data_IF_802959953440
#
_entry.id   IF_802959953440
#
_cell.length_a   1.000
_cell.length_b   1.000
_cell.length_c   1.000
_cell.angle_alpha   90.00
_cell.angle_beta   90.00
_cell.angle_gamma   90.00
#
_symmetry.space_group_name_H-M   'P 1'
#
loop_
_entity.id
_entity.type
_entity.pdbx_description
1 polymer ?
#
# COMPACT_ATOMS: atom_id res chain seq x y z
N UNK A 1 8.02 -23.02 -21.13
CA UNK A 1 8.14 -21.55 -20.93
C UNK A 1 8.29 -21.55 -19.64
N UNK A 2 10.07 -21.49 -19.38
CA UNK A 2 10.57 -21.06 -18.15
C UNK A 2 9.76 -20.02 -17.09
N UNK A 3 9.26 -20.57 -16.18
CA UNK A 3 9.25 -18.89 -15.45
C UNK A 3 10.32 -18.28 -15.41
N UNK A 4 9.97 -16.93 -15.45
CA UNK A 4 11.17 -15.86 -16.07
C UNK A 4 11.63 -15.56 -14.32
N UNK A 5 13.01 -15.82 -14.16
CA UNK A 5 14.10 -15.57 -13.31
C UNK A 5 13.29 -14.64 -12.68
N UNK A 6 13.91 -14.64 -11.53
CA UNK A 6 13.50 -13.22 -10.24
C UNK A 6 14.61 -12.33 -10.57
N UNK A 7 15.64 -12.12 -11.20
CA UNK A 7 16.38 -11.21 -11.80
C UNK A 7 15.96 -10.49 -12.61
N UNK A 8 15.38 -10.86 -13.87
CA UNK A 8 14.32 -10.62 -14.40
C UNK A 8 13.23 -9.52 -14.26
N UNK A 9 12.19 -10.39 -13.50
CA UNK A 9 11.42 -9.56 -13.52
C UNK A 9 12.03 -8.04 -12.03
N UNK A 10 12.93 -8.23 -11.65
CA UNK A 10 12.98 -7.18 -10.91
C UNK A 10 14.13 -5.69 -11.95
N UNK A 11 14.85 -6.49 -13.04
CA UNK A 11 15.44 -5.80 -13.87
C UNK A 11 14.11 -4.79 -14.58
N UNK A 12 13.34 -5.60 -15.47
CA UNK A 12 11.75 -5.27 -15.80
C UNK A 12 11.16 -3.83 -14.86
N UNK A 13 10.81 -4.35 -13.42
CA UNK A 13 10.27 -3.36 -12.41
C UNK A 13 10.96 -2.27 -12.43
N UNK A 14 12.38 -1.93 -12.15
CA UNK A 14 12.98 -1.12 -12.36
C UNK A 14 13.23 -0.07 -13.47
N UNK A 15 13.45 -1.20 -14.53
CA UNK A 15 13.80 -0.41 -15.78
C UNK A 15 12.33 0.87 -16.00
N UNK A 16 11.08 -0.03 -15.60
CA UNK A 16 9.80 0.77 -15.80
C UNK A 16 9.48 2.08 -15.10
N UNK A 17 10.16 1.44 -13.69
CA UNK A 17 10.02 2.95 -13.22
C UNK A 17 10.32 4.29 -13.15
N UNK A 18 12.06 3.81 -13.58
CA UNK A 18 12.88 4.64 -14.36
C UNK A 18 12.79 5.48 -15.93
N UNK A 19 11.93 4.73 -16.67
CA UNK A 19 11.58 4.98 -18.30
C UNK A 19 9.97 6.17 -17.38
N UNK A 20 9.30 5.54 -16.37
CA UNK A 20 8.54 6.29 -16.46
C UNK A 20 8.52 7.86 -15.53
N UNK A 21 9.44 7.66 -14.76
CA UNK A 21 10.18 9.08 -14.17
C UNK A 21 10.80 10.00 -15.19
N UNK A 22 11.10 9.53 -16.12
CA UNK A 22 12.34 9.80 -17.01
C UNK A 22 11.53 10.77 -18.38
N UNK A 23 10.08 10.20 -18.37
CA UNK A 23 8.76 10.76 -19.53
C UNK A 23 8.90 12.12 -19.52
N UNK A 24 9.18 12.44 -21.06
CA UNK A 24 8.94 13.67 -21.17
C UNK A 24 7.91 14.40 -20.56
N UNK A 25 7.23 15.70 -20.91
CA UNK A 25 5.48 16.64 -21.07
C UNK A 25 4.52 15.41 -21.39
N UNK A 26 4.61 15.26 -22.48
CA UNK A 26 3.74 14.45 -22.97
C UNK A 26 3.12 13.10 -21.98
N UNK A 27 3.79 12.69 -21.04
CA UNK A 27 3.21 11.44 -20.04
C UNK A 27 3.17 12.97 -18.73
N UNK A 28 2.63 14.01 -18.64
CA UNK A 28 1.97 14.36 -17.06
C UNK A 28 0.61 13.92 -17.39
N UNK A 29 0.48 13.58 -16.12
CA UNK A 29 -1.03 12.91 -15.63
C UNK A 29 -0.84 11.33 -15.94
N UNK A 30 0.52 10.70 -16.06
CA UNK A 30 0.22 9.09 -15.36
C UNK A 30 1.28 8.93 -14.34
N UNK A 31 1.44 7.93 -13.23
CA UNK A 31 2.07 7.43 -12.21
C UNK A 31 3.02 7.87 -12.72
N UNK A 32 4.17 7.88 -12.51
CA UNK A 32 5.51 9.00 -12.57
C UNK A 32 6.23 7.66 -11.64
N UNK A 33 5.85 7.82 -10.24
CA UNK A 33 6.55 7.10 -9.12
C UNK A 33 5.34 5.59 -8.42
N UNK A 34 6.11 4.70 -7.94
CA UNK A 34 5.14 3.99 -7.31
C UNK A 34 3.85 4.02 -6.08
N UNK A 35 4.84 5.24 -5.88
CA UNK A 35 3.28 5.19 -4.10
C UNK A 35 3.11 7.11 -4.57
N UNK A 36 2.84 7.50 -5.84
CA UNK A 36 2.50 8.87 -6.03
C UNK A 36 1.47 9.51 -5.36
N UNK A 37 0.62 8.14 -5.36
CA UNK A 37 -1.16 8.86 -4.66
C UNK A 37 -1.08 8.10 -3.67
N UNK A 38 0.02 7.33 -2.10
CA UNK A 38 -0.21 6.82 -1.70
C UNK A 38 0.02 7.70 -0.35
N UNK A 39 -1.25 7.81 0.52
CA UNK A 39 -0.91 8.46 1.74
C UNK A 39 -1.35 7.20 2.79
N UNK A 40 -0.24 6.74 3.34
CA UNK A 40 -0.24 5.79 3.92
C UNK A 40 -0.29 5.60 5.97
N UNK A 41 -1.18 4.89 6.05
CA UNK A 41 -1.24 4.91 7.48
C UNK A 41 -0.46 3.31 8.09
N UNK A 42 0.02 2.76 8.81
CA UNK A 42 0.61 1.64 9.57
C UNK A 42 -0.05 1.44 10.93
N UNK A 43 -0.41 -0.12 11.18
CA UNK A 43 -0.41 -0.98 12.28
C UNK A 43 0.28 -1.88 11.97
N UNK A 44 1.55 -2.17 12.58
CA UNK A 44 2.35 -2.86 12.75
C UNK A 44 3.80 -2.42 13.69
N UNK A 45 4.61 -3.49 13.60
CA UNK A 45 5.83 -3.07 14.49
C UNK A 45 6.73 -1.99 14.18
N UNK A 46 6.50 -1.42 14.93
CA UNK A 46 7.64 0.28 14.56
C UNK A 46 8.91 -0.26 13.40
N UNK A 47 9.72 -1.27 13.75
CA UNK A 47 11.06 -1.06 12.86
C UNK A 47 10.24 -1.79 11.43
N UNK A 48 9.37 -2.06 11.21
CA UNK A 48 8.74 -2.69 10.37
C UNK A 48 8.27 -1.16 9.34
N UNK A 49 7.17 -0.38 10.29
CA UNK A 49 6.76 0.43 9.84
C UNK A 49 7.84 2.10 9.31
N UNK A 50 8.83 1.65 9.93
CA UNK A 50 9.96 2.68 9.78
C UNK A 50 10.78 2.22 8.07
N UNK A 51 11.18 1.47 8.04
CA UNK A 51 11.62 0.14 7.02
C UNK A 51 10.41 0.55 5.94
N UNK A 52 8.84 0.63 5.71
CA UNK A 52 8.06 0.90 4.66
C UNK A 52 7.82 1.96 4.61
N UNK A 53 8.17 2.90 5.56
CA UNK A 53 8.08 4.50 5.59
C UNK A 53 8.91 4.97 4.54
N UNK A 54 10.47 4.91 4.69
CA UNK A 54 11.68 5.07 3.54
C UNK A 54 11.26 4.55 1.93
N UNK A 55 10.70 3.57 2.27
CA UNK A 55 10.11 2.74 0.65
C UNK A 55 9.37 3.87 0.17
N UNK A 56 7.66 3.97 0.93
CA UNK A 56 6.65 4.69 0.15
C UNK A 56 7.28 5.89 -0.27
N UNK A 57 8.09 6.98 0.74
CA UNK A 57 8.49 8.11 0.45
C UNK A 57 9.12 8.03 -0.56
N UNK A 58 10.28 7.34 -0.32
CA UNK A 58 11.04 7.12 -2.08
C UNK A 58 10.48 7.06 -2.95
N UNK A 59 9.38 6.23 -2.68
CA UNK A 59 8.58 6.09 -4.27
C UNK A 59 7.55 6.90 -4.57
N UNK A 60 7.46 8.20 -3.65
CA UNK A 60 6.98 9.16 -3.83
C UNK A 60 5.55 9.58 -3.00
N UNK A 61 5.10 8.25 -2.23
CA UNK A 61 4.38 8.77 -1.49
C UNK A 61 4.59 9.45 -0.01
N UNK A 62 3.66 9.55 0.63
CA UNK A 62 3.52 9.97 1.85
C UNK A 62 3.40 8.79 3.13
N UNK A 63 3.22 8.83 4.55
CA UNK A 63 3.35 8.16 5.58
C UNK A 63 2.90 8.88 6.81
N UNK A 64 1.58 8.62 7.13
CA UNK A 64 1.13 9.57 8.59
C UNK A 64 1.30 8.60 9.49
N UNK A 65 2.38 9.71 10.82
CA UNK A 65 2.28 9.07 11.97
C UNK A 65 1.31 9.39 13.05
N UNK A 66 0.92 7.91 13.24
CA UNK A 66 -0.07 8.19 14.23
C UNK A 66 -0.36 6.64 15.16
N UNK A 67 -1.13 6.71 16.37
CA UNK A 67 -1.42 5.84 16.85
C UNK A 67 -2.85 5.52 17.08
N UNK A 68 -3.19 3.88 17.77
CA UNK A 68 -4.34 3.96 17.66
C UNK A 68 -4.92 5.15 19.33
N UNK A 69 -6.18 4.97 19.41
CA UNK A 69 -7.14 5.05 18.00
C UNK A 69 -7.03 5.51 17.16
N UNK A 70 -7.22 5.72 15.54
CA UNK A 70 -6.93 6.33 14.61
C UNK A 70 -8.22 7.34 14.07
N UNK A 71 -9.40 7.44 14.95
CA UNK A 71 -10.58 8.18 14.83
C UNK A 71 -10.31 9.17 14.03
N UNK A 72 -9.37 10.39 14.55
CA UNK A 72 -9.35 11.66 14.11
C UNK A 72 -8.05 11.77 12.69
N UNK A 73 -7.75 10.65 12.22
CA UNK A 73 -6.86 10.54 11.27
C UNK A 73 -7.34 10.48 9.97
N UNK A 74 -7.24 12.14 9.08
CA UNK A 74 -7.90 12.21 7.62
C UNK A 74 -6.85 12.08 6.98
N UNK A 75 -7.48 12.22 5.86
CA UNK A 75 -6.02 12.07 4.26
C UNK A 75 -5.78 10.34 3.95
N UNK A 76 -5.86 9.83 4.75
CA UNK A 76 -5.55 8.13 4.58
C UNK A 76 -5.99 7.65 3.49
N UNK A 77 -5.13 6.99 2.69
CA UNK A 77 -5.68 6.05 1.30
C UNK A 77 -5.56 5.11 1.23
N UNK A 78 -4.39 4.86 2.56
CA UNK A 78 -4.02 2.69 2.56
C UNK A 78 -3.72 2.65 3.60
N UNK A 79 -4.51 2.30 4.45
CA UNK A 79 -4.32 1.35 5.72
C UNK A 79 -3.46 -0.17 5.94
N UNK A 80 -2.37 -0.28 6.29
CA UNK A 80 -1.46 -1.62 6.60
C UNK A 80 -1.59 -1.74 8.05
N UNK A 81 -2.04 -3.06 7.79
CA UNK A 81 -2.08 -3.78 8.81
C UNK A 81 -1.88 -5.26 9.33
N UNK A 82 -0.95 -5.47 10.37
CA UNK A 82 -0.58 -6.47 10.67
C UNK A 82 -0.37 -6.50 12.16
N UNK A 83 -1.90 -7.56 12.29
CA UNK A 83 -2.19 -7.98 13.94
C UNK A 83 -1.24 -8.34 14.78
N UNK A 84 -0.58 -8.37 15.80
CA UNK A 84 0.42 -9.08 16.19
C UNK A 84 -0.91 -10.07 17.37
N UNK A 85 -1.85 -9.68 17.48
CA UNK A 85 -2.98 -10.36 18.17
C UNK A 85 -4.04 -10.17 17.45
N UNK A 86 -5.04 -11.64 17.94
CA UNK A 86 -6.63 -10.99 17.44
C UNK A 86 -7.21 -10.38 18.83
N UNK A 87 -6.62 -9.72 19.32
CA UNK A 87 -7.55 -8.79 20.59
C UNK A 87 -6.87 -7.22 20.36
N UNK A 88 -6.19 -6.79 19.04
CA UNK A 88 -5.72 -5.55 18.77
C UNK A 88 -6.95 -5.05 18.47
N UNK A 89 -7.55 -4.07 19.77
CA UNK A 89 -8.91 -3.07 18.92
C UNK A 89 -8.56 -2.16 18.24
N UNK A 90 -8.60 -2.06 16.72
CA UNK A 90 -8.67 -1.61 15.77
C UNK A 90 -9.86 -1.18 14.84
N UNK A 91 -10.14 0.00 15.05
CA UNK A 91 -11.83 0.26 14.25
C UNK A 91 -11.25 0.11 12.70
N UNK A 92 -11.75 -0.85 12.36
CA UNK A 92 -11.74 -1.67 10.67
C UNK A 92 -12.58 -0.69 10.31
N UNK A 93 -13.66 -1.04 10.81
CA UNK A 93 -14.91 -0.73 10.12
C UNK A 93 -15.33 0.87 10.01
N UNK A 94 -14.85 2.39 10.81
CA UNK A 94 -14.29 3.54 10.16
C UNK A 94 -13.76 3.52 8.80
N UNK A 95 -12.73 2.44 8.64
CA UNK A 95 -11.75 2.65 7.80
C UNK A 95 -12.86 2.10 6.38
N UNK A 96 -13.22 1.24 6.51
CA UNK A 96 -14.60 0.49 5.44
C UNK A 96 -15.39 1.76 5.31
N UNK A 97 -16.30 2.30 5.59
CA UNK A 97 -17.40 3.10 5.60
C UNK A 97 -16.81 4.36 5.05
N UNK A 98 -15.49 4.47 5.16
CA UNK A 98 -14.85 5.92 4.40
C UNK A 98 -13.97 5.38 2.85
N UNK A 99 -14.05 3.93 3.07
CA UNK A 99 -13.75 3.09 1.77
C UNK A 99 -12.19 3.21 1.62
N UNK A 100 -11.53 3.04 3.20
CA UNK A 100 -10.13 2.98 3.14
C UNK A 100 -9.90 1.61 3.19
N UNK A 101 -8.81 1.35 2.13
CA UNK A 101 -8.89 -0.09 2.24
C UNK A 101 -7.62 -0.62 3.22
N UNK A 102 -8.17 -1.74 4.22
CA UNK A 102 -7.05 -2.13 4.91
C UNK A 102 -6.47 -3.59 4.23
N UNK A 103 -5.02 -3.24 4.06
CA UNK A 103 -4.44 -3.96 3.59
C UNK A 103 -3.06 -4.66 4.43
N UNK A 104 -2.82 -5.85 3.76
CA UNK A 104 -1.47 -6.53 4.00
C UNK A 104 -0.01 -5.66 3.44
N UNK A 105 0.83 -5.62 4.10
CA UNK A 105 2.11 -4.56 3.88
C UNK A 105 2.21 -5.07 2.45
N UNK A 106 2.15 -6.39 2.43
CA UNK A 106 2.86 -7.08 1.13
C UNK A 106 2.21 -6.58 -0.59
N UNK A 107 1.44 -5.51 -0.24
CA UNK A 107 0.56 -4.62 -1.66
C UNK A 107 1.91 -3.82 -1.87
N UNK A 108 2.57 -3.06 -0.72
CA UNK A 108 3.66 -2.12 -1.06
C UNK A 108 4.78 -2.88 -2.39
N UNK A 109 5.05 -4.16 -1.96
CA UNK A 109 6.16 -5.12 -2.80
C UNK A 109 5.58 -5.04 -4.13
N UNK A 110 4.20 -5.51 -4.63
CA UNK A 110 3.03 -5.76 -5.76
C UNK A 110 2.95 -4.36 -6.66
N UNK A 111 2.93 -3.23 -5.55
CA UNK A 111 3.05 -1.92 -6.34
C UNK A 111 4.60 -1.59 -7.07
N UNK A 112 5.91 -2.24 -6.18
CA UNK A 112 6.92 -1.97 -7.47
C UNK A 112 7.09 -3.00 -8.64
N UNK A 113 6.74 -4.43 -8.49
CA UNK A 113 6.79 -5.15 -8.95
C UNK A 113 6.34 -5.00 -10.24
N UNK A 114 4.71 -5.15 -9.98
CA UNK A 114 3.54 -5.39 -10.82
C UNK A 114 2.87 -4.30 -11.80
N UNK A 115 2.41 -3.81 -12.66
CA UNK A 115 2.26 -2.84 -13.16
C UNK A 115 0.45 -2.38 -13.05
N UNK A 116 0.20 -3.02 -12.33
CA UNK A 116 -1.60 -3.09 -11.83
C UNK A 116 -1.84 -3.64 -10.79
N UNK A 117 -1.16 -3.88 -9.76
CA UNK A 117 -1.76 -5.01 -8.77
C UNK A 117 -3.17 -4.67 -7.90
N UNK A 118 -3.94 -6.22 -8.27
CA UNK A 118 -5.54 -5.93 -8.03
C UNK A 118 -5.29 -5.56 -6.32
N UNK A 119 -6.04 -4.55 -6.39
CA UNK A 119 -5.93 -4.33 -4.78
C UNK A 119 -6.50 -4.91 -3.32
N UNK A 120 -7.52 -5.51 -4.33
CA UNK A 120 -8.33 -6.90 -3.60
C UNK A 120 -8.18 -8.01 -3.10
N UNK A 121 -6.99 -8.53 -3.74
CA UNK A 121 -6.37 -9.72 -3.14
C UNK A 121 -5.45 -9.77 -2.13
N UNK A 122 -5.40 -7.98 -1.32
CA UNK A 122 -4.35 -7.76 -0.32
C UNK A 122 -4.80 -7.14 0.57
N UNK A 123 -6.54 -7.29 0.85
CA UNK A 123 -7.62 -6.77 1.88
C UNK A 123 -7.07 -8.01 2.30
N UNK A 124 -6.57 -7.80 4.16
CA UNK A 124 -6.83 -8.30 5.60
C UNK A 124 -8.32 -8.90 5.71
N UNK A 125 -8.25 -10.28 5.97
CA UNK A 125 -9.16 -10.94 6.29
C UNK A 125 -10.40 -10.47 7.14
N UNK A 126 -10.34 -9.67 8.02
CA UNK A 126 -11.18 -9.05 9.05
C UNK A 126 -12.15 -7.98 8.32
N UNK A 127 -11.38 -7.28 7.46
CA UNK A 127 -11.52 -6.51 6.74
C UNK A 127 -12.39 -6.54 5.68
N UNK A 128 -11.83 -7.63 5.05
CA UNK A 128 -13.29 -8.67 4.04
C UNK A 128 -14.67 -9.13 4.57
N UNK A 129 -14.63 -9.60 5.56
CA UNK A 129 -15.72 -9.97 6.09
C UNK A 129 -16.45 -8.71 6.99
N UNK A 130 -15.90 -7.35 6.89
CA UNK A 130 -16.58 -6.40 7.44
C UNK A 130 -17.31 -6.22 6.21
N UNK A 131 -16.76 -5.80 4.98
CA UNK A 131 -17.18 -5.29 3.27
C UNK A 131 -18.52 -6.24 3.50
N UNK A 132 -18.15 -7.56 3.59
CA UNK A 132 -19.78 -8.38 3.54
C UNK A 132 -20.81 -7.96 4.42
N UNK A 133 -20.54 -7.74 5.43
CA UNK A 133 -21.66 -8.03 6.31
C UNK A 133 -22.30 -6.24 6.22
N UNK A 134 -21.52 -4.96 5.78
CA UNK A 134 -21.78 -4.10 5.58
C UNK A 134 -22.75 -4.14 3.86
N UNK A 135 -22.79 -5.26 3.34
CA UNK A 135 -24.09 -5.07 2.35
C UNK A 135 -25.00 -5.57 2.56
#
# INVERSE_FOLDING_TARGET
MEPESTQANLAEAAWRWRSAMSGGPEQRGRQQQPFQNMTALFHTKKDRAKAFTRLIEAGGGHVISARPPYSEVEGVTHFFVEMETNHEKIDLGSFASRGIPCLKPFFINSCIMEDSPEISDFFIPEYKDILVNMR
#
